data_IF_305336479693
#
_entry.id   IF_305336479693
#
_cell.length_a   1.000
_cell.length_b   1.000
_cell.length_c   1.000
_cell.angle_alpha   90.00
_cell.angle_beta   90.00
_cell.angle_gamma   90.00
#
_symmetry.space_group_name_H-M   'P 1'
#
loop_
_entity.id
_entity.type
_entity.pdbx_description
1 polymer ?
#
# COMPACT_ATOMS: atom_id res chain seq x y z
N UNK A 1 18.03 -1.58 -87.46
CA UNK A 1 18.10 -1.91 -86.07
C UNK A 1 17.64 -1.07 -84.87
N UNK A 2 16.05 -1.70 -84.57
CA UNK A 2 15.71 -0.68 -83.39
C UNK A 2 14.35 -1.96 -82.86
N UNK A 3 15.09 -2.54 -81.53
CA UNK A 3 14.41 -3.18 -80.55
C UNK A 3 13.00 -2.41 -79.79
N UNK A 4 12.07 -3.49 -79.67
CA UNK A 4 10.96 -2.96 -79.10
C UNK A 4 10.68 -2.91 -77.65
N UNK A 5 10.21 -1.86 -76.86
CA UNK A 5 10.10 -1.18 -75.57
C UNK A 5 9.19 -2.37 -75.05
N UNK A 6 9.56 -2.47 -73.43
CA UNK A 6 8.69 -3.52 -72.92
C UNK A 6 7.67 -2.67 -72.40
N UNK A 7 6.38 -2.89 -71.84
CA UNK A 7 4.95 -2.51 -71.65
C UNK A 7 4.91 -2.84 -69.79
N UNK A 8 5.63 -1.73 -69.22
CA UNK A 8 5.52 -1.78 -67.51
C UNK A 8 4.29 -1.67 -67.62
N UNK A 9 4.14 -3.14 -66.63
CA UNK A 9 2.50 -3.46 -66.17
C UNK A 9 2.33 -3.25 -64.54
N UNK A 10 1.88 -2.08 -63.93
CA UNK A 10 2.02 -2.03 -62.30
C UNK A 10 0.97 -3.20 -61.85
N UNK A 11 1.72 -4.42 -61.25
CA UNK A 11 0.88 -5.08 -60.75
C UNK A 11 0.92 -4.32 -58.96
N UNK A 12 0.02 -3.83 -58.68
CA UNK A 12 -0.77 -3.32 -57.37
C UNK A 12 -0.98 -4.36 -56.59
N UNK A 13 -0.01 -5.47 -55.50
CA UNK A 13 -0.36 -6.01 -54.54
C UNK A 13 -1.22 -5.14 -53.71
N UNK A 14 -2.39 -5.08 -53.34
CA UNK A 14 -2.91 -4.46 -52.13
C UNK A 14 -2.58 -5.18 -50.85
N UNK A 15 -2.13 -5.14 -50.07
CA UNK A 15 -1.54 -5.61 -48.88
C UNK A 15 -2.75 -4.75 -47.78
N UNK A 16 -3.08 -6.72 -47.61
CA UNK A 16 -4.51 -6.76 -46.67
C UNK A 16 -3.93 -5.68 -45.62
N UNK A 17 -5.10 -5.06 -45.48
CA UNK A 17 -5.24 -3.76 -43.78
C UNK A 17 -5.73 -4.92 -42.56
N UNK A 18 -5.95 -5.36 -42.97
CA UNK A 18 -6.07 -6.48 -41.62
C UNK A 18 -5.26 -7.20 -40.85
N UNK A 19 -4.21 -7.64 -42.02
CA UNK A 19 -3.26 -8.48 -41.37
C UNK A 19 -2.54 -7.54 -40.14
N UNK A 20 -2.30 -6.23 -40.97
CA UNK A 20 -1.51 -5.06 -40.01
C UNK A 20 -2.14 -4.98 -38.29
N UNK A 21 -3.62 -4.94 -38.38
CA UNK A 21 -4.60 -4.38 -37.06
C UNK A 21 -4.66 -6.22 -36.31
N UNK A 22 -4.06 -7.38 -36.75
CA UNK A 22 -4.41 -8.57 -35.84
C UNK A 22 -2.81 -8.51 -35.20
N UNK A 23 -1.97 -8.19 -35.70
CA UNK A 23 -0.82 -8.04 -35.66
C UNK A 23 -0.29 -6.84 -34.03
N UNK A 24 -1.15 -5.70 -34.27
CA UNK A 24 -1.17 -5.19 -33.33
C UNK A 24 -1.86 -5.14 -32.38
N UNK A 25 -3.00 -5.89 -32.52
CA UNK A 25 -3.98 -6.81 -31.01
C UNK A 25 -3.21 -7.31 -30.22
N UNK A 26 -2.49 -8.00 -31.14
CA UNK A 26 -1.12 -9.41 -30.39
C UNK A 26 -0.07 -8.24 -29.34
N UNK A 27 0.56 -7.70 -30.30
CA UNK A 27 1.39 -6.49 -29.21
C UNK A 27 1.04 -5.95 -28.41
N UNK A 28 -0.52 -5.29 -28.52
CA UNK A 28 -0.79 -4.82 -26.89
C UNK A 28 -1.05 -5.74 -25.89
N UNK A 29 -1.32 -6.98 -26.31
CA UNK A 29 -1.99 -8.01 -25.54
C UNK A 29 -0.62 -8.19 -24.42
N UNK A 30 -0.19 -8.77 -25.65
CA UNK A 30 1.50 -9.30 -24.80
C UNK A 30 2.07 -8.36 -23.91
N UNK A 31 2.12 -6.90 -24.44
CA UNK A 31 2.29 -5.60 -23.59
C UNK A 31 1.80 -5.10 -22.08
N UNK A 32 0.51 -5.67 -22.27
CA UNK A 32 -0.39 -5.53 -21.34
C UNK A 32 -0.38 -6.24 -20.47
N UNK A 33 -0.05 -7.95 -20.36
CA UNK A 33 0.09 -9.05 -19.63
C UNK A 33 1.88 -8.92 -18.83
N UNK A 34 2.50 -8.62 -19.90
CA UNK A 34 3.62 -7.98 -18.94
C UNK A 34 3.36 -6.93 -18.03
N UNK A 35 3.08 -5.82 -18.23
CA UNK A 35 2.84 -4.58 -17.17
C UNK A 35 2.13 -5.36 -15.92
N UNK A 36 1.07 -6.13 -16.33
CA UNK A 36 0.12 -6.29 -15.02
C UNK A 36 0.83 -7.32 -14.48
N UNK A 37 1.93 -8.38 -15.02
CA UNK A 37 2.76 -9.18 -14.49
C UNK A 37 3.93 -8.11 -13.14
N UNK A 38 4.25 -7.06 -13.81
CA UNK A 38 5.14 -6.30 -13.06
C UNK A 38 4.48 -5.46 -12.17
N UNK A 39 3.14 -5.65 -12.14
CA UNK A 39 2.19 -4.91 -10.66
C UNK A 39 1.56 -3.97 -10.74
N UNK A 40 1.51 -3.42 -12.46
CA UNK A 40 1.00 -2.50 -12.66
C UNK A 40 -0.47 -2.61 -12.70
N UNK A 41 -1.94 -1.55 -12.11
CA UNK A 41 -2.95 -1.88 -11.98
C UNK A 41 -3.53 -1.90 -13.52
N UNK A 42 -4.35 -2.91 -13.83
CA UNK A 42 -4.71 -3.14 -15.40
C UNK A 42 -5.18 -2.06 -16.05
N UNK A 43 -6.19 -1.50 -15.42
CA UNK A 43 -6.90 -0.14 -16.05
C UNK A 43 -5.55 0.71 -16.53
N UNK A 44 -4.55 1.17 -15.76
CA UNK A 44 -3.24 1.55 -15.97
C UNK A 44 -2.38 0.84 -17.58
N UNK A 45 -2.35 -0.24 -17.01
CA UNK A 45 -1.61 -1.43 -18.47
C UNK A 45 -2.44 -1.08 -19.85
N UNK A 46 -3.54 -1.30 -19.87
CA UNK A 46 -4.25 -0.80 -20.97
C UNK A 46 -3.91 0.29 -21.37
N UNK A 47 -3.93 1.80 -20.73
CA UNK A 47 -3.54 2.74 -21.61
C UNK A 47 -2.11 2.35 -22.50
N UNK A 48 -1.27 1.85 -21.18
CA UNK A 48 0.03 1.83 -22.04
C UNK A 48 0.25 1.00 -22.80
N UNK A 49 -0.27 -0.13 -23.01
CA UNK A 49 -0.25 -0.96 -24.25
C UNK A 49 -0.53 -0.53 -25.67
N UNK A 50 -2.06 0.29 -25.56
CA UNK A 50 -2.17 1.14 -26.85
C UNK A 50 -1.74 2.52 -26.83
N UNK A 51 -0.85 3.04 -26.04
CA UNK A 51 0.18 4.11 -26.19
C UNK A 51 1.62 3.67 -26.81
N UNK A 52 1.98 2.84 -26.54
CA UNK A 52 3.39 2.25 -27.44
C UNK A 52 3.11 1.38 -28.22
N UNK A 53 2.16 0.34 -28.81
CA UNK A 53 1.58 -0.21 -29.75
C UNK A 53 1.44 1.11 -30.85
N UNK A 54 1.10 2.16 -30.53
CA UNK A 54 0.43 3.34 -31.65
C UNK A 54 1.58 4.45 -32.08
N UNK A 55 2.99 4.34 -31.16
CA UNK A 55 4.30 4.89 -31.76
C UNK A 55 5.20 4.03 -32.20
N UNK A 56 4.53 3.79 -33.79
CA UNK A 56 5.74 3.68 -34.99
C UNK A 56 6.87 4.31 -34.88
N UNK A 57 8.25 3.85 -34.97
CA UNK A 57 9.09 4.42 -34.94
C UNK A 57 9.83 4.13 -36.20
N UNK A 58 10.13 5.44 -36.62
CA UNK A 58 10.88 5.49 -38.31
C UNK A 58 12.28 5.21 -38.17
N UNK A 59 12.67 4.17 -39.09
CA UNK A 59 13.98 3.79 -38.76
C UNK A 59 15.39 4.43 -39.42
N UNK A 60 16.35 4.41 -39.02
CA UNK A 60 17.55 5.57 -38.47
C UNK A 60 18.65 5.58 -39.91
N UNK A 61 19.22 6.84 -39.62
CA UNK A 61 20.47 7.10 -39.98
C UNK A 61 20.93 7.79 -39.03
N UNK A 62 22.23 6.96 -38.55
CA UNK A 62 23.09 7.45 -37.97
C UNK A 62 24.21 8.21 -38.05
N UNK A 63 24.87 8.83 -36.96
CA UNK A 63 25.92 8.99 -36.07
C UNK A 63 26.30 10.52 -35.09
N UNK A 64 25.79 9.67 -33.82
CA UNK A 64 26.24 10.62 -32.96
C UNK A 64 26.17 9.51 -31.58
N UNK A 65 26.44 8.21 -30.68
CA UNK A 65 26.33 7.59 -29.88
C UNK A 65 26.79 7.44 -28.73
N UNK A 66 27.32 9.07 -28.22
CA UNK A 66 28.02 9.08 -26.44
C UNK A 66 26.84 9.84 -26.25
N UNK A 67 25.79 10.76 -26.60
CA UNK A 67 25.18 11.42 -25.78
C UNK A 67 23.61 10.59 -25.91
N UNK A 68 23.47 9.62 -26.67
CA UNK A 68 22.49 9.41 -26.92
C UNK A 68 21.12 8.45 -25.63
N UNK A 69 21.67 7.57 -25.10
CA UNK A 69 21.24 6.75 -23.96
C UNK A 69 20.79 8.14 -22.49
N UNK A 70 21.00 8.84 -22.45
CA UNK A 70 20.95 10.18 -21.70
C UNK A 70 19.69 10.69 -22.07
N UNK A 71 19.91 11.43 -23.32
CA UNK A 71 18.90 12.39 -23.76
C UNK A 71 17.74 11.31 -24.36
N UNK A 72 17.76 10.28 -24.64
CA UNK A 72 16.64 9.12 -25.01
C UNK A 72 15.87 9.08 -23.67
N UNK A 73 16.47 8.79 -22.58
CA UNK A 73 15.68 8.67 -21.06
C UNK A 73 15.32 10.25 -20.69
N UNK A 74 15.55 11.07 -21.09
CA UNK A 74 14.88 12.37 -20.59
C UNK A 74 13.61 12.29 -21.87
N UNK A 75 14.42 12.67 -23.05
CA UNK A 75 12.54 12.52 -24.24
C UNK A 75 11.62 11.61 -23.71
N UNK A 76 11.90 10.16 -23.27
CA UNK A 76 11.09 9.18 -22.51
C UNK A 76 10.48 9.69 -21.40
N UNK A 77 11.68 10.37 -20.88
CA UNK A 77 10.91 10.70 -19.18
C UNK A 77 10.45 11.77 -18.91
N UNK A 78 10.73 12.74 -19.66
CA UNK A 78 10.88 14.14 -18.67
C UNK A 78 9.57 14.98 -19.73
N UNK A 79 9.17 14.29 -20.02
CA UNK A 79 7.55 14.69 -20.21
C UNK A 79 6.49 14.30 -19.40
N UNK A 80 7.19 13.53 -18.46
CA UNK A 80 6.31 12.57 -17.08
C UNK A 80 6.01 13.61 -15.84
N UNK A 81 4.97 14.16 -15.65
CA UNK A 81 4.20 14.49 -14.58
C UNK A 81 4.73 13.97 -13.62
N UNK A 82 5.77 14.08 -12.96
CA UNK A 82 5.79 13.95 -11.38
C UNK A 82 4.91 14.91 -10.37
N UNK A 83 4.26 15.58 -10.56
CA UNK A 83 3.83 16.23 -9.87
C UNK A 83 2.79 15.25 -8.85
N UNK A 84 2.81 15.35 -7.13
CA UNK A 84 1.75 14.86 -6.16
C UNK A 84 0.85 15.80 -6.12
N UNK A 85 -0.40 15.41 -6.22
CA UNK A 85 -1.38 16.37 -5.99
C UNK A 85 -1.92 16.35 -4.75
N UNK A 86 -1.45 14.91 -3.86
CA UNK A 86 -1.87 15.02 -2.80
C UNK A 86 -0.81 15.99 -1.64
N UNK A 87 -0.97 16.81 -0.93
CA UNK A 87 0.38 17.53 -0.25
C UNK A 87 0.16 16.78 1.37
N UNK A 88 1.22 16.51 1.37
CA UNK A 88 1.49 16.07 2.98
C UNK A 88 1.14 16.73 4.01
N UNK A 89 0.33 16.62 5.09
CA UNK A 89 -0.42 17.48 5.63
C UNK A 89 0.38 17.09 7.03
N UNK A 90 0.17 15.70 7.48
CA UNK A 90 -0.06 14.94 8.97
C UNK A 90 -0.37 13.65 8.43
N UNK A 91 -0.04 12.90 9.71
CA UNK A 91 -0.21 11.48 9.61
C UNK A 91 -1.72 10.74 9.08
N UNK A 92 -2.64 11.58 8.94
CA UNK A 92 -4.26 11.04 8.65
C UNK A 92 -4.15 10.79 6.84
N UNK A 93 -3.39 11.78 6.35
CA UNK A 93 -2.97 11.65 5.03
C UNK A 93 -1.64 11.04 4.19
N UNK A 94 -1.28 10.25 5.12
CA UNK A 94 0.18 9.98 4.82
C UNK A 94 0.05 8.73 3.75
N UNK A 95 -0.46 7.69 4.20
CA UNK A 95 -1.14 6.50 3.41
C UNK A 95 -1.20 7.04 1.48
N UNK A 96 -1.97 7.95 1.52
CA UNK A 96 -2.55 8.25 0.49
C UNK A 96 -1.34 9.07 -0.30
N UNK A 97 -0.47 10.15 0.25
CA UNK A 97 0.58 10.66 -0.34
C UNK A 97 1.54 10.14 -0.58
N UNK A 98 2.19 9.05 0.17
CA UNK A 98 3.14 7.57 -0.33
C UNK A 98 2.54 6.81 -0.88
N UNK A 99 1.63 6.86 -1.69
CA UNK A 99 0.67 5.84 -2.76
C UNK A 99 1.32 6.77 -4.12
N UNK A 100 1.20 7.59 -4.01
CA UNK A 100 1.45 8.82 -4.94
C UNK A 100 2.93 9.36 -5.09
N UNK A 101 3.44 9.20 -4.55
CA UNK A 101 5.27 9.43 -4.48
C UNK A 101 5.50 8.07 -5.22
N UNK A 102 5.25 6.89 -4.50
CA UNK A 102 5.85 5.68 -5.15
C UNK A 102 5.40 5.32 -6.34
N UNK A 103 4.20 5.89 -7.14
CA UNK A 103 3.03 5.42 -8.77
C UNK A 103 4.25 6.80 -8.91
N UNK A 104 4.90 7.64 -9.05
CA UNK A 104 5.48 8.72 -9.25
C UNK A 104 7.15 8.02 -9.83
N UNK A 105 7.19 7.63 -8.78
CA UNK A 105 9.04 6.91 -8.99
C UNK A 105 8.98 5.51 -9.51
N UNK A 106 7.76 5.05 -9.70
CA UNK A 106 7.16 3.30 -10.86
C UNK A 106 7.61 4.42 -11.89
N UNK A 107 6.57 5.75 -12.28
CA UNK A 107 6.39 6.13 -13.84
C UNK A 107 8.13 6.56 -13.93
N UNK A 108 9.00 7.17 -13.23
CA UNK A 108 10.07 7.71 -13.55
C UNK A 108 11.12 6.38 -13.47
N UNK A 109 10.89 5.16 -13.63
CA UNK A 109 11.68 3.77 -13.20
C UNK A 109 12.95 4.06 -12.21
N UNK A 110 12.21 4.46 -10.96
CA UNK A 110 13.19 4.93 -9.79
C UNK A 110 12.58 4.46 -8.38
N UNK A 111 11.69 3.42 -8.74
CA UNK A 111 11.40 2.75 -7.04
C UNK A 111 12.33 1.88 -6.49
N UNK A 112 13.40 1.87 -7.17
CA UNK A 112 14.52 0.99 -6.30
C UNK A 112 14.97 2.05 -5.46
N UNK A 113 15.27 3.36 -5.77
CA UNK A 113 15.72 4.54 -4.99
C UNK A 113 15.27 4.35 -3.86
N UNK A 114 13.76 4.27 -3.99
CA UNK A 114 13.08 4.87 -2.11
C UNK A 114 13.04 3.21 -1.93
N UNK A 115 12.72 2.20 -2.43
CA UNK A 115 12.85 0.62 -1.69
C UNK A 115 13.73 0.49 -1.17
N UNK A 116 14.56 0.54 -1.78
CA UNK A 116 16.14 -0.07 -1.12
C UNK A 116 16.89 0.94 -0.51
N UNK A 117 16.42 2.21 -0.09
CA UNK A 117 17.20 3.09 0.24
C UNK A 117 18.43 3.79 -0.33
N UNK A 118 18.44 3.41 -1.90
CA UNK A 118 20.12 3.82 -2.35
C UNK A 118 20.58 5.13 -2.30
N UNK A 119 21.64 5.48 -1.83
CA UNK A 119 22.29 6.74 -2.07
C UNK A 119 23.07 7.23 -2.54
N UNK A 120 23.33 6.51 -3.89
CA UNK A 120 24.88 6.16 -4.77
C UNK A 120 24.24 5.60 -6.16
N UNK A 121 24.64 5.93 -7.18
CA UNK A 121 24.67 5.18 -8.44
C UNK A 121 24.97 3.70 -7.80
N UNK A 122 24.63 2.45 -8.80
CA UNK A 122 25.14 1.20 -9.10
C UNK A 122 26.91 1.60 -8.99
N UNK A 123 27.74 0.41 -8.33
CA UNK A 123 28.98 0.74 -8.59
C UNK A 123 29.55 -0.05 -9.69
N UNK A 124 28.84 -0.76 -10.46
CA UNK A 124 28.89 -1.34 -11.72
C UNK A 124 28.25 -0.37 -12.91
N UNK A 125 27.62 1.15 -12.42
CA UNK A 125 27.20 1.74 -13.45
C UNK A 125 28.33 2.69 -14.20
N UNK A 126 28.49 2.94 -15.47
CA UNK A 126 29.09 3.20 -16.49
C UNK A 126 28.68 4.89 -16.29
N UNK A 127 29.54 6.11 -16.99
CA UNK A 127 29.11 7.55 -16.76
C UNK A 127 27.34 7.76 -16.85
N UNK A 128 27.30 7.32 -18.05
CA UNK A 128 25.78 7.64 -18.58
C UNK A 128 24.55 6.99 -17.48
N UNK A 129 25.02 5.64 -16.59
CA UNK A 129 23.92 5.78 -15.71
C UNK A 129 24.22 6.22 -14.54
N UNK A 130 25.41 6.74 -14.33
CA UNK A 130 25.20 7.55 -12.96
C UNK A 130 24.32 9.08 -13.63
N UNK A 131 24.57 9.28 -14.69
CA UNK A 131 23.98 10.70 -15.21
C UNK A 131 22.27 10.24 -15.04
N UNK A 132 21.77 9.35 -15.68
CA UNK A 132 20.81 9.06 -15.71
C UNK A 132 19.70 8.89 -14.09
N UNK A 133 20.77 8.11 -13.07
CA UNK A 133 20.58 8.07 -11.74
C UNK A 133 20.46 8.99 -11.16
N UNK A 134 21.57 10.05 -11.36
CA UNK A 134 21.53 11.17 -10.62
C UNK A 134 20.17 12.23 -11.16
N UNK A 135 19.50 11.99 -12.47
CA UNK A 135 18.49 12.82 -12.76
C UNK A 135 17.47 12.05 -12.25
N UNK A 136 16.87 10.88 -12.27
CA UNK A 136 16.08 10.05 -11.29
C UNK A 136 16.51 10.56 -9.49
N UNK A 137 17.28 10.89 -8.71
CA UNK A 137 17.07 10.94 -7.83
C UNK A 137 16.56 12.72 -7.71
N UNK A 138 17.12 13.12 -8.71
CA UNK A 138 16.89 15.23 -8.52
C UNK A 138 15.64 15.23 -8.78
N UNK A 139 15.08 14.56 -9.69
CA UNK A 139 13.39 14.68 -9.68
C UNK A 139 12.58 13.81 -8.80
N UNK A 140 13.10 13.22 -8.40
CA UNK A 140 12.15 12.70 -7.13
C UNK A 140 12.50 13.24 -5.67
N UNK A 141 13.38 13.45 -5.51
CA UNK A 141 13.80 14.97 -4.21
C UNK A 141 12.82 15.85 -4.63
N UNK A 142 13.28 16.81 -5.87
CA UNK A 142 12.06 17.68 -5.91
C UNK A 142 10.52 17.62 -6.00
N UNK A 143 10.39 16.56 -6.44
CA UNK A 143 8.39 15.55 -6.45
C UNK A 143 7.84 15.84 -5.05
N UNK A 144 8.75 15.18 -4.02
CA UNK A 144 8.59 14.52 -2.85
C UNK A 144 8.70 16.26 -2.10
N UNK A 145 9.66 16.71 -2.09
CA UNK A 145 9.82 18.21 -0.96
C UNK A 145 8.53 19.23 -1.63
N UNK A 146 8.41 18.93 -2.78
CA UNK A 146 7.39 20.14 -3.38
C UNK A 146 6.01 19.74 -2.82
N UNK A 147 5.72 18.57 -2.89
CA UNK A 147 4.72 17.62 -2.11
C UNK A 147 4.41 17.97 -0.98
N UNK A 148 5.46 18.30 -0.09
CA UNK A 148 5.34 18.41 1.47
C UNK A 148 4.65 19.76 1.75
N UNK A 149 4.16 20.01 2.55
CA UNK A 149 3.60 21.20 3.87
C UNK A 149 4.82 21.90 4.39
N UNK A 150 4.23 23.65 4.33
CA UNK A 150 5.22 24.14 5.30
C UNK A 150 6.11 23.67 6.48
N UNK A 151 4.98 22.96 6.97
CA UNK A 151 5.28 22.41 8.89
C UNK A 151 6.02 20.88 8.41
N UNK A 152 5.73 20.54 7.65
CA UNK A 152 6.39 19.55 7.43
C UNK A 152 7.87 19.96 7.00
N UNK A 153 7.94 20.72 5.86
CA UNK A 153 9.08 21.24 5.37
C UNK A 153 10.17 21.60 6.42
N UNK A 154 9.64 22.08 7.61
CA UNK A 154 10.39 22.71 8.75
C UNK A 154 10.79 21.46 9.99
N UNK A 155 9.98 20.62 9.56
CA UNK A 155 10.51 19.55 10.84
C UNK A 155 11.54 18.34 9.67
N UNK A 156 11.05 18.26 8.50
CA UNK A 156 12.32 17.38 8.01
C UNK A 156 13.24 18.18 7.16
N UNK A 157 13.54 19.58 6.85
CA UNK A 157 14.73 20.30 7.24
C UNK A 157 15.58 20.27 8.57
N UNK A 158 15.48 20.53 9.65
CA UNK A 158 15.60 20.16 10.35
C UNK A 158 16.24 18.82 10.56
N UNK A 159 15.30 17.60 10.62
CA UNK A 159 15.97 16.36 10.61
C UNK A 159 17.35 16.58 9.75
N UNK A 160 17.23 16.58 8.78
CA UNK A 160 18.67 16.49 7.16
C UNK A 160 19.79 17.46 8.19
N UNK A 161 19.47 18.39 8.55
CA UNK A 161 20.53 19.14 9.22
C UNK A 161 21.00 18.59 10.56
N UNK A 162 20.58 17.82 11.46
CA UNK A 162 21.08 16.97 12.56
C UNK A 162 21.49 15.35 11.81
N UNK A 163 21.41 14.95 10.56
CA UNK A 163 21.63 13.92 10.08
C UNK A 163 22.95 14.50 9.24
N UNK A 164 23.22 15.68 8.97
CA UNK A 164 24.25 15.76 7.98
C UNK A 164 25.51 16.28 8.89
N UNK A 165 26.30 15.59 9.40
CA UNK A 165 27.85 15.41 9.94
C UNK A 165 29.06 15.40 8.73
N UNK A 166 28.79 16.07 7.82
CA UNK A 166 29.43 15.93 6.62
C UNK A 166 29.74 15.79 5.17
N UNK A 167 28.33 15.34 4.48
CA UNK A 167 27.60 15.14 3.25
C UNK A 167 26.76 15.74 2.84
N UNK A 168 26.46 17.17 2.64
CA UNK A 168 25.29 17.47 1.67
C UNK A 168 24.07 16.49 1.30
N UNK A 169 23.28 16.16 1.98
CA UNK A 169 22.26 15.83 2.28
C UNK A 169 20.97 16.26 1.32
N UNK A 170 21.06 17.34 1.10
CA UNK A 170 20.34 18.08 -0.27
C UNK A 170 20.86 17.74 -1.06
N UNK A 171 19.25 16.69 -1.47
CA UNK A 171 19.04 16.37 -3.11
C UNK A 171 18.82 15.20 -2.62
N UNK A 172 19.11 14.03 -1.66
CA UNK A 172 19.36 12.89 -1.65
C UNK A 172 17.63 11.95 -1.58
N UNK A 173 17.00 11.66 -2.50
CA UNK A 173 15.44 11.57 -1.90
C UNK A 173 15.11 10.45 -1.66
N UNK A 174 16.53 9.24 -1.24
CA UNK A 174 16.31 7.94 -0.12
C UNK A 174 16.08 8.70 1.00
N UNK A 175 17.27 9.35 1.40
CA UNK A 175 17.45 10.17 3.22
C UNK A 175 16.29 10.83 3.28
N UNK A 176 15.31 11.53 2.34
CA UNK A 176 14.30 11.81 3.04
C UNK A 176 13.03 11.08 2.95
N UNK A 177 13.16 10.32 1.62
CA UNK A 177 11.78 9.06 2.26
C UNK A 177 12.26 8.55 3.45
N UNK A 178 12.91 8.08 4.20
CA UNK A 178 13.21 7.47 4.70
C UNK A 178 12.96 8.07 6.14
N UNK A 179 13.50 9.68 6.66
CA UNK A 179 13.05 10.27 7.07
C UNK A 179 11.30 10.46 7.34
N UNK A 180 10.94 10.50 6.51
CA UNK A 180 9.41 10.96 6.35
C UNK A 180 8.80 9.58 6.41
N UNK A 181 8.86 8.08 6.23
CA UNK A 181 8.50 6.77 6.90
C UNK A 181 8.98 6.73 8.01
N UNK A 182 9.81 7.15 8.70
CA UNK A 182 10.09 7.47 10.58
C UNK A 182 9.19 8.23 10.95
N UNK A 183 8.71 9.15 10.23
CA UNK A 183 7.97 10.32 11.31
C UNK A 183 6.90 10.11 10.64
N UNK A 184 6.13 9.75 9.97
CA UNK A 184 4.58 9.44 9.19
C UNK A 184 4.52 7.96 9.08
N UNK A 185 5.09 6.54 8.92
CA UNK A 185 4.27 5.67 8.46
C UNK A 185 4.03 5.35 10.11
N UNK A 186 2.58 4.98 9.96
CA UNK A 186 2.33 3.99 11.50
C UNK A 186 2.90 2.77 11.62
N UNK A 187 3.77 3.04 12.37
CA UNK A 187 4.69 1.78 12.93
C UNK A 187 3.79 0.41 13.25
N UNK A 188 3.59 -0.26 12.18
CA UNK A 188 2.58 -1.48 12.33
C UNK A 188 2.85 -1.81 13.52
N UNK A 189 3.83 -1.83 14.61
CA UNK A 189 3.79 -2.36 15.77
C UNK A 189 3.55 -1.61 16.86
N UNK A 190 3.53 0.16 16.67
CA UNK A 190 2.81 0.81 17.25
C UNK A 190 1.25 0.73 17.66
N UNK A 191 0.53 0.50 16.05
CA UNK A 191 -1.03 0.17 16.27
C UNK A 191 -0.98 -1.10 16.84
N UNK A 192 0.03 -2.30 16.39
CA UNK A 192 -0.02 -3.36 17.05
C UNK A 192 -0.11 -3.76 18.86
N UNK A 193 1.03 -2.99 19.44
CA UNK A 193 0.87 -2.45 20.59
C UNK A 193 -0.55 -1.45 21.23
N UNK A 194 -0.84 -0.54 20.21
CA UNK A 194 -1.87 -0.01 20.93
C UNK A 194 -3.25 -0.86 20.97
N UNK A 195 -3.51 -2.05 19.91
CA UNK A 195 -4.75 -2.77 20.00
C UNK A 195 -4.48 -3.76 20.85
N UNK A 196 -3.44 -4.36 21.10
CA UNK A 196 -3.15 -5.84 22.12
C UNK A 196 -3.36 -4.59 23.61
N UNK A 197 -2.99 -3.81 23.49
CA UNK A 197 -3.06 -2.51 24.74
C UNK A 197 -4.51 -2.74 25.33
N UNK A 198 -5.34 -2.18 24.21
CA UNK A 198 -6.41 -1.66 24.48
C UNK A 198 -7.00 -3.22 24.54
N UNK A 199 -7.13 -4.76 24.25
CA UNK A 199 -7.73 -5.92 24.95
C UNK A 199 -6.89 -5.77 26.22
N UNK A 200 -6.21 -5.62 26.53
CA UNK A 200 -5.42 -5.92 27.26
C UNK A 200 -6.06 -5.24 28.63
N UNK A 201 -6.65 -3.79 28.65
CA UNK A 201 -7.16 -2.95 29.44
C UNK A 201 -8.47 -3.24 29.61
N UNK A 202 -9.41 -3.55 28.69
CA UNK A 202 -10.73 -3.43 28.09
C UNK A 202 -11.47 -3.69 29.67
N UNK A 203 -12.43 -2.67 30.01
CA UNK A 203 -12.73 -3.10 31.30
C UNK A 203 -14.51 -2.84 30.91
N UNK A 204 -15.37 -3.12 31.16
CA UNK A 204 -17.00 -3.03 31.02
C UNK A 204 -17.05 -1.60 31.92
N UNK A 205 -16.75 -1.51 32.79
CA UNK A 205 -16.71 -0.34 33.79
C UNK A 205 -16.59 0.81 32.73
N UNK A 206 -15.76 0.91 31.69
CA UNK A 206 -15.49 1.57 31.25
C UNK A 206 -17.06 2.22 29.91
N UNK A 207 -17.79 1.16 30.06
CA UNK A 207 -18.66 1.29 29.50
C UNK A 207 -20.42 1.31 30.17
N UNK A 208 -19.95 1.54 31.61
CA UNK A 208 -20.95 2.20 33.00
C UNK A 208 -21.54 0.50 32.76
N UNK A 209 -20.66 -0.86 32.97
CA UNK A 209 -21.77 -2.19 32.76
C UNK A 209 -22.66 -2.13 31.77
N UNK A 210 -22.77 -1.98 30.92
CA UNK A 210 -23.08 -2.17 29.67
C UNK A 210 -22.82 -3.22 28.52
N UNK A 211 -23.30 -4.67 28.90
CA UNK A 211 -22.59 -5.68 27.75
C UNK A 211 -22.45 -5.41 26.77
N UNK A 212 -23.48 -4.55 26.19
CA UNK A 212 -23.90 -4.38 24.67
C UNK A 212 -22.82 -3.76 24.01
N UNK A 213 -22.85 -3.19 24.57
CA UNK A 213 -21.67 -1.80 24.48
C UNK A 213 -20.17 -2.45 24.42
N UNK A 214 -19.73 -2.89 25.29
CA UNK A 214 -18.80 -3.74 26.09
C UNK A 214 -17.89 -4.92 24.95
N UNK A 215 -19.00 -5.90 24.57
CA UNK A 215 -18.95 -7.22 23.84
C UNK A 215 -18.66 -5.87 22.13
N UNK A 216 -19.71 -5.04 21.94
CA UNK A 216 -19.27 -4.52 20.84
C UNK A 216 -17.70 -4.40 20.47
N UNK A 217 -17.52 -3.19 21.41
CA UNK A 217 -15.83 -2.84 21.60
C UNK A 217 -14.73 -3.66 21.26
N UNK A 218 -15.11 -4.64 22.40
CA UNK A 218 -13.93 -5.92 22.33
C UNK A 218 -14.14 -6.80 21.14
N UNK A 219 -15.42 -7.05 20.15
CA UNK A 219 -14.98 -7.81 18.79
C UNK A 219 -14.53 -6.91 17.76
N UNK A 220 -14.99 -5.27 18.02
CA UNK A 220 -14.39 -4.63 17.04
C UNK A 220 -12.97 -4.72 16.83
N UNK A 221 -12.42 -4.50 18.61
CA UNK A 221 -10.79 -4.62 18.28
C UNK A 221 -10.03 -5.86 18.15
N UNK A 222 -10.74 -7.00 18.34
CA UNK A 222 -10.49 -8.60 18.05
C UNK A 222 -10.58 -8.34 16.33
N UNK A 223 -11.25 -7.84 15.29
CA UNK A 223 -11.66 -7.87 14.54
C UNK A 223 -10.13 -6.91 13.69
N UNK A 224 -10.23 -5.94 14.11
CA UNK A 224 -8.66 -4.59 13.72
C UNK A 224 -7.63 -5.69 13.53
N UNK A 225 -7.67 -6.15 14.47
CA UNK A 225 -6.17 -7.75 14.82
C UNK A 225 -6.71 -8.38 13.46
N UNK A 226 -7.19 -8.99 13.61
CA UNK A 226 -7.38 -10.27 12.53
C UNK A 226 -7.02 -9.55 11.32
N UNK A 227 -7.91 -8.08 10.55
CA UNK A 227 -7.60 -7.39 9.40
C UNK A 227 -6.15 -7.24 8.94
N UNK A 228 -5.43 -7.09 10.38
CA UNK A 228 -4.08 -7.03 9.92
C UNK A 228 -3.03 -8.17 10.15
N UNK A 229 -3.74 -9.77 10.19
CA UNK A 229 -2.92 -10.56 10.33
C UNK A 229 -2.15 -10.68 11.98
N UNK A 230 -2.83 -9.95 12.64
CA UNK A 230 -2.17 -9.98 14.18
C UNK A 230 -3.26 -10.86 15.11
N UNK A 231 -3.36 -11.79 14.73
CA UNK A 231 -5.13 -12.66 15.60
C UNK A 231 -4.07 -13.59 16.75
N UNK A 232 -4.51 -12.66 17.72
CA UNK A 232 -4.02 -13.16 19.15
C UNK A 232 -4.76 -15.02 19.32
N UNK A 233 -3.74 -15.98 20.33
CA UNK A 233 -4.28 -17.29 20.64
C UNK A 233 -5.60 -16.98 21.31
N UNK A 234 -6.64 -17.74 20.96
CA UNK A 234 -7.77 -18.31 21.64
C UNK A 234 -8.35 -18.14 23.15
N UNK A 235 -7.20 -18.83 23.72
CA UNK A 235 -7.08 -19.23 25.10
C UNK A 235 -6.52 -17.44 25.64
N UNK A 236 -5.84 -16.52 24.94
CA UNK A 236 -5.34 -15.25 25.60
C UNK A 236 -6.58 -14.46 25.33
N UNK A 237 -7.66 -14.52 24.31
CA UNK A 237 -8.94 -13.97 24.18
C UNK A 237 -9.75 -14.22 25.37
N UNK A 238 -9.86 -15.54 25.79
CA UNK A 238 -10.65 -15.96 26.48
C UNK A 238 -10.71 -15.68 27.86
N UNK A 239 -9.43 -15.97 28.41
CA UNK A 239 -8.90 -15.14 29.28
C UNK A 239 -9.12 -13.57 29.81
N UNK A 240 -8.77 -12.98 28.74
CA UNK A 240 -9.09 -11.53 28.93
C UNK A 240 -10.39 -10.88 28.92
N UNK A 241 -11.13 -11.87 28.10
CA UNK A 241 -12.42 -11.33 27.96
C UNK A 241 -12.82 -11.38 29.15
N UNK A 242 -13.02 -12.74 29.78
CA UNK A 242 -13.65 -13.17 31.65
C UNK A 242 -13.22 -12.17 32.59
N UNK A 243 -11.41 -11.73 32.19
CA UNK A 243 -10.94 -10.66 33.07
C UNK A 243 -11.70 -9.33 33.03
N UNK A 244 -12.00 -8.51 31.41
CA UNK A 244 -12.40 -7.44 31.49
C UNK A 244 -14.23 -7.41 32.11
N UNK A 245 -14.58 -8.36 32.03
CA UNK A 245 -16.14 -8.50 32.57
C UNK A 245 -16.06 -8.06 34.04
N UNK A 246 -14.67 -8.38 34.68
CA UNK A 246 -15.33 -7.86 36.09
C UNK A 246 -15.64 -8.52 36.75
N UNK A 247 -16.90 -8.05 38.29
CA UNK A 247 -17.31 -8.45 38.88
C UNK A 247 -18.93 -8.84 38.40
N UNK A 248 -19.22 -8.11 37.44
CA UNK A 248 -20.56 -8.09 36.24
C UNK A 248 -21.04 -8.91 36.29
N UNK A 249 -20.26 -9.66 35.57
CA UNK A 249 -21.23 -11.36 34.78
C UNK A 249 -20.34 -12.52 35.68
N UNK A 250 -19.90 -11.97 36.61
CA UNK A 250 -19.12 -13.42 37.34
C UNK A 250 -19.76 -15.26 37.19
N UNK A 251 -20.97 -14.44 38.14
CA UNK A 251 -22.26 -15.72 38.09
C UNK A 251 -22.91 -16.62 37.06
N UNK A 252 -22.86 -15.19 36.11
CA UNK A 252 -23.07 -15.61 34.55
C UNK A 252 -22.04 -16.44 33.86
N UNK A 253 -21.22 -15.87 33.84
CA UNK A 253 -19.85 -16.81 33.66
C UNK A 253 -19.23 -18.21 34.36
N UNK A 254 -19.51 -18.05 35.52
CA UNK A 254 -19.80 -19.26 36.18
C UNK A 254 -20.49 -20.30 35.83
N UNK A 255 -22.24 -20.13 35.84
CA UNK A 255 -22.80 -20.86 35.57
C UNK A 255 -22.71 -21.14 33.94
N UNK A 256 -22.15 -20.61 32.89
CA UNK A 256 -22.08 -20.93 31.41
C UNK A 256 -20.74 -22.11 31.72
N UNK A 257 -19.52 -21.77 32.45
CA UNK A 257 -18.54 -22.76 32.59
C UNK A 257 -18.75 -23.98 32.93
N UNK A 258 -19.85 -24.14 34.41
CA UNK A 258 -20.77 -24.85 34.82
C UNK A 258 -20.96 -26.13 34.01
N UNK A 259 -21.57 -25.33 32.91
CA UNK A 259 -22.76 -25.93 32.03
C UNK A 259 -21.77 -26.81 31.08
N UNK A 260 -20.81 -26.07 30.55
CA UNK A 260 -19.88 -26.85 29.33
C UNK A 260 -19.31 -27.81 30.25
N UNK A 261 -19.23 -28.33 31.50
CA UNK A 261 -18.28 -29.01 31.90
C UNK A 261 -19.57 -30.49 32.48
N UNK A 262 -20.62 -30.34 32.46
CA UNK A 262 -22.02 -31.09 32.47
C UNK A 262 -21.64 -32.62 32.06
N UNK A 263 -21.47 -33.72 33.02
CA UNK A 263 -20.96 -34.71 32.34
C UNK A 263 -19.65 -35.24 32.31
N UNK A 264 -18.90 -34.06 32.20
CA UNK A 264 -17.13 -34.14 32.11
C UNK A 264 -16.50 -34.49 34.06
N UNK A 265 -15.47 -35.14 33.92
CA UNK A 265 -14.23 -34.99 34.82
C UNK A 265 -14.21 -33.53 35.47
N UNK A 266 -13.84 -33.17 36.63
CA UNK A 266 -13.46 -31.95 37.36
C UNK A 266 -11.95 -31.58 36.71
N UNK A 267 -11.58 -32.19 36.27
CA UNK A 267 -9.90 -32.08 35.41
C UNK A 267 -10.27 -31.56 34.07
N UNK A 268 -11.43 -31.48 33.54
CA UNK A 268 -12.00 -31.06 32.04
C UNK A 268 -11.78 -29.62 32.10
N UNK A 269 -11.22 -28.96 31.45
CA UNK A 269 -11.09 -27.47 31.07
C UNK A 269 -11.75 -27.55 29.85
N UNK A 270 -12.73 -26.75 30.03
CA UNK A 270 -13.99 -26.26 28.53
C UNK A 270 -13.18 -25.31 27.71
N UNK A 271 -13.12 -26.03 26.56
CA UNK A 271 -12.71 -25.14 25.32
C UNK A 271 -14.56 -24.65 24.75
N UNK A 272 -13.96 -22.97 24.73
CA UNK A 272 -15.58 -22.36 23.68
C UNK A 272 -14.85 -21.30 23.40
N UNK A 273 -15.70 -20.48 22.07
CA UNK A 273 -15.41 -19.25 21.92
C UNK A 273 -15.62 -18.23 22.51
N UNK A 274 -15.33 -17.06 22.57
CA UNK A 274 -15.45 -15.82 23.26
C UNK A 274 -17.35 -15.76 22.45
N UNK A 275 -16.82 -15.47 21.37
CA UNK A 275 -18.27 -15.24 20.58
C UNK A 275 -19.43 -16.09 21.06
N UNK A 276 -19.18 -17.34 21.58
CA UNK A 276 -20.66 -18.22 22.17
C UNK A 276 -20.62 -17.30 23.78
N UNK A 277 -19.54 -17.34 24.84
CA UNK A 277 -19.65 -16.29 25.20
C UNK A 277 -20.65 -15.12 25.63
N UNK A 278 -20.10 -14.61 24.48
CA UNK A 278 -20.58 -13.45 24.39
C UNK A 278 -22.31 -13.37 23.62
N UNK A 279 -22.40 -14.12 23.02
CA UNK A 279 -23.74 -14.22 22.45
C UNK A 279 -25.22 -14.66 23.83
N UNK A 280 -24.37 -15.47 24.55
CA UNK A 280 -25.06 -16.01 25.86
C UNK A 280 -25.20 -14.79 26.69
N UNK A 281 -24.48 -14.15 27.01
CA UNK A 281 -24.15 -12.73 28.45
C UNK A 281 -24.93 -11.65 27.29
N UNK A 282 -25.63 -11.54 26.06
CA UNK A 282 -26.51 -10.58 25.31
C UNK A 282 -27.99 -11.09 25.18
N UNK A 283 -27.90 -12.62 25.28
CA UNK A 283 -28.93 -13.09 25.17
C UNK A 283 -29.27 -13.08 26.33
N UNK A 284 -28.69 -13.39 27.79
CA UNK A 284 -29.43 -13.04 29.53
C UNK A 284 -29.78 -11.56 29.24
N UNK A 285 -29.23 -10.56 29.19
CA UNK A 285 -29.50 -9.33 29.19
C UNK A 285 -30.40 -8.72 28.32
N UNK A 286 -31.17 -9.23 27.35
CA UNK A 286 -32.19 -9.12 26.46
C UNK A 286 -33.59 -10.33 27.52
N UNK A 287 -33.27 -10.77 27.80
CA UNK A 287 -34.25 -12.03 28.92
C UNK A 287 -34.38 -11.22 30.11
N UNK A 288 -33.71 -10.25 30.61
CA UNK A 288 -33.79 -9.50 31.41
C UNK A 288 -34.08 -8.03 31.74
N UNK A 289 -34.47 -7.82 30.26
CA UNK A 289 -35.20 -6.07 30.34
C UNK A 289 -36.65 -6.37 31.80
N UNK A 290 -36.54 -5.24 32.49
CA UNK A 290 -37.73 -5.24 33.17
C UNK A 290 -38.72 -4.68 32.24
N UNK A 291 -40.06 -5.41 32.48
CA UNK A 291 -41.36 -4.57 31.96
C UNK A 291 -41.23 -3.26 32.65
N UNK A 292 -41.00 -2.12 32.31
CA UNK A 292 -41.23 -0.78 32.46
C UNK A 292 -42.76 -0.42 31.71
N UNK A 293 -44.03 -1.05 32.45
CA UNK A 293 -45.02 -0.65 31.92
C UNK A 293 -45.58 -1.18 32.77
N UNK A 294 -45.57 -1.21 34.17
CA UNK A 294 -46.71 -0.72 35.75
C UNK A 294 -46.61 0.15 35.98
N UNK A 295 -47.16 1.17 36.43
CA UNK A 295 -48.86 1.38 36.05
C UNK A 295 -49.00 2.90 36.97
N UNK A 296 -49.95 3.67 36.77
CA UNK A 296 -50.32 5.05 36.62
C UNK A 296 -50.68 4.93 38.31
#
# INVERSE_FOLDING_TARGET
>A
MAEPEPVDTPTGFSESTEDGMMNRGLQMAALFHQLVQQGVPSELASNMAVISVMKKPSSPQTSSRSNDRVKEFRQQYGHVSLRIDTKLASQANYESWRRDVEARAALLRASHILSNYENSPPENADSEDCLIWQYKETKLWEAIWDSLKFDVKEIMQAKLRDADSGSNLMGKAAVLWRLLEDQYQMHYTDLQMQLIDRICKCSIDDHAGDIIAHTSAWQRTVADLRLYGWALPDMFLRQRFILSLGKYARSHVQRFLLELRKGKPKTHIPEFNVDDLISELVRQRLIVQPDVNQSY
#
